data_IF_993303413052
#
_entry.id   IF_993303413052
#
_cell.length_a   1.000
_cell.length_b   1.000
_cell.length_c   1.000
_cell.angle_alpha   90.00
_cell.angle_beta   90.00
_cell.angle_gamma   90.00
#
_symmetry.space_group_name_H-M   'P 1'
#
loop_
_entity.id
_entity.type
_entity.pdbx_description
1 polymer ?
#
# COMPACT_ATOMS: atom_id res chain seq x y z
N UNK A 1 1.48 16.82 -16.11
CA UNK A 1 1.01 16.96 -17.28
C UNK A 1 0.23 16.04 -17.98
N UNK A 2 -0.28 16.40 -19.12
CA UNK A 2 -0.44 14.82 -20.46
C UNK A 2 0.65 14.10 -20.13
N UNK A 3 0.43 13.03 -20.33
CA UNK A 3 1.20 11.45 -20.32
C UNK A 3 1.81 11.79 -19.31
N UNK A 4 1.88 11.84 -18.15
CA UNK A 4 2.01 11.98 -16.58
C UNK A 4 1.81 10.59 -16.12
N UNK A 5 1.83 9.87 -14.75
CA UNK A 5 1.53 9.04 -14.19
C UNK A 5 2.45 8.91 -12.80
N UNK A 6 1.78 8.59 -12.30
CA UNK A 6 1.93 8.13 -10.44
C UNK A 6 1.73 6.58 -9.71
N UNK A 7 2.45 6.02 -9.08
CA UNK A 7 1.75 4.85 -8.50
C UNK A 7 2.74 4.59 -7.16
N UNK A 8 1.95 4.35 -6.32
CA UNK A 8 2.29 3.58 -4.99
C UNK A 8 3.05 2.25 -5.00
N UNK A 9 3.66 2.62 -4.33
CA UNK A 9 4.92 1.56 -3.82
C UNK A 9 4.60 0.51 -2.73
N UNK A 10 5.06 -0.40 -2.79
CA UNK A 10 4.76 -1.43 -1.45
C UNK A 10 6.05 -1.00 -0.67
N UNK A 11 6.90 -0.11 -0.44
CA UNK A 11 7.70 0.56 0.69
C UNK A 11 6.80 1.74 1.00
N UNK A 12 5.41 2.08 0.87
CA UNK A 12 5.01 3.24 0.86
C UNK A 12 5.55 4.66 -0.02
N UNK A 13 6.21 4.21 -0.93
CA UNK A 13 6.37 5.63 -1.71
C UNK A 13 5.62 6.02 -2.44
N UNK A 14 5.49 7.09 -3.62
CA UNK A 14 4.93 6.97 -4.90
C UNK A 14 6.41 7.61 -5.84
N UNK A 15 6.20 6.95 -7.07
CA UNK A 15 6.67 6.89 -8.05
C UNK A 15 5.76 7.59 -8.97
N UNK A 16 6.40 9.06 -8.94
CA UNK A 16 5.72 9.93 -10.18
C UNK A 16 6.75 10.26 -11.57
N UNK A 17 6.29 10.34 -12.79
CA UNK A 17 7.15 10.51 -13.83
C UNK A 17 5.99 10.14 -14.84
N UNK A 18 7.09 10.85 -16.27
CA UNK A 18 6.32 11.23 -17.70
C UNK A 18 5.85 12.36 -17.43
N UNK A 19 5.95 13.19 -18.84
CA UNK A 19 5.34 13.94 -19.08
C UNK A 19 5.29 14.13 -20.73
N UNK A 20 4.56 14.20 -21.69
CA UNK A 20 4.41 14.05 -22.73
C UNK A 20 3.12 14.87 -23.73
N UNK A 21 2.89 15.75 -23.38
CA UNK A 21 2.07 16.69 -24.05
C UNK A 21 2.18 16.63 -25.59
N UNK A 22 3.28 16.22 -26.45
CA UNK A 22 3.12 16.27 -27.95
C UNK A 22 2.92 14.50 -28.59
N UNK A 23 2.68 14.57 -30.22
CA UNK A 23 3.15 13.57 -30.46
C UNK A 23 3.81 12.63 -30.92
N UNK A 24 5.18 13.40 -31.00
CA UNK A 24 6.44 12.87 -30.56
C UNK A 24 7.03 12.98 -29.27
N UNK A 25 8.02 12.92 -29.72
CA UNK A 25 9.14 13.45 -28.13
C UNK A 25 9.71 14.48 -28.56
N UNK A 26 9.62 15.72 -27.97
CA UNK A 26 10.06 16.97 -28.16
C UNK A 26 11.06 17.33 -26.79
N UNK A 27 12.14 17.34 -27.01
CA UNK A 27 12.92 17.70 -26.13
C UNK A 27 13.28 19.44 -25.53
N UNK A 28 13.51 20.15 -27.02
CA UNK A 28 13.88 21.39 -26.87
C UNK A 28 12.90 22.01 -27.95
N UNK A 29 13.18 23.51 -27.67
CA UNK A 29 12.17 24.37 -28.72
C UNK A 29 10.97 24.32 -28.35
N UNK A 30 10.39 23.49 -27.19
CA UNK A 30 8.87 23.31 -26.94
C UNK A 30 8.45 23.96 -25.21
N UNK A 31 7.58 24.72 -24.54
CA UNK A 31 7.48 25.38 -23.40
C UNK A 31 7.17 24.14 -22.47
N UNK A 32 6.65 22.76 -22.99
CA UNK A 32 6.91 21.47 -22.10
C UNK A 32 7.60 20.53 -22.52
N UNK A 33 8.85 20.23 -22.76
CA UNK A 33 9.27 19.70 -23.15
C UNK A 33 9.17 17.98 -22.69
N UNK A 34 9.51 16.74 -23.64
CA UNK A 34 9.23 15.17 -23.09
C UNK A 34 9.93 15.27 -21.48
N UNK A 35 9.10 14.54 -20.61
CA UNK A 35 10.08 14.03 -19.34
C UNK A 35 9.92 12.21 -19.53
N UNK A 36 11.56 12.05 -19.07
CA UNK A 36 11.57 10.48 -18.88
C UNK A 36 11.96 10.18 -17.38
N UNK A 37 12.10 11.27 -17.31
CA UNK A 37 12.76 10.87 -15.76
C UNK A 37 12.26 10.00 -14.56
N UNK A 38 12.02 9.77 -13.52
CA UNK A 38 11.69 9.05 -12.43
C UNK A 38 11.93 9.37 -11.20
N UNK A 39 11.06 10.12 -10.43
CA UNK A 39 11.35 10.34 -9.17
C UNK A 39 10.27 9.69 -8.04
N UNK A 40 10.82 9.10 -6.85
CA UNK A 40 10.09 8.44 -6.07
C UNK A 40 9.65 9.73 -4.82
N UNK A 41 8.98 10.12 -4.58
CA UNK A 41 7.99 10.61 -3.57
C UNK A 41 8.10 10.41 -1.89
N UNK A 42 8.70 10.83 -1.28
CA UNK A 42 8.83 10.15 0.17
C UNK A 42 7.67 11.37 1.16
N UNK A 43 6.31 10.67 1.52
CA UNK A 43 5.42 10.79 2.31
C UNK A 43 6.08 11.12 3.81
N UNK A 44 5.39 11.78 4.73
CA UNK A 44 5.75 12.52 5.78
C UNK A 44 5.66 11.07 6.83
N UNK A 45 5.01 10.53 7.04
CA UNK A 45 4.97 8.91 7.18
C UNK A 45 6.58 8.28 6.90
N UNK A 46 7.49 8.24 6.09
CA UNK A 46 8.53 7.42 5.64
C UNK A 46 9.74 8.71 6.06
N UNK A 47 9.58 9.38 7.24
CA UNK A 47 10.51 10.61 7.86
C UNK A 47 11.49 9.67 8.70
N UNK A 48 12.76 9.92 8.44
CA UNK A 48 13.90 8.66 8.68
C UNK A 48 13.12 8.49 10.29
N UNK A 49 13.05 9.77 11.17
CA UNK A 49 12.53 9.62 12.65
C UNK A 49 11.37 8.22 12.87
N UNK A 50 10.64 8.14 12.32
CA UNK A 50 9.90 7.16 12.31
C UNK A 50 9.91 5.61 11.62
N UNK A 51 11.53 5.56 11.46
CA UNK A 51 12.28 4.32 11.45
C UNK A 51 11.46 2.83 11.75
N UNK A 52 12.07 3.18 13.17
CA UNK A 52 12.13 2.46 14.60
C UNK A 52 10.91 2.27 14.81
N UNK A 53 9.66 2.75 14.38
CA UNK A 53 8.51 3.03 14.31
C UNK A 53 7.47 2.39 13.43
N UNK A 54 7.73 1.92 11.99
CA UNK A 54 7.57 1.43 11.00
C UNK A 54 6.65 -0.03 11.53
N UNK A 55 5.57 -0.57 11.50
CA UNK A 55 5.26 -1.77 11.59
C UNK A 55 5.98 -3.14 10.61
N UNK A 56 6.72 -4.28 10.87
CA UNK A 56 7.26 -4.84 10.18
C UNK A 56 6.13 -6.50 10.31
N UNK A 57 5.61 -7.20 8.95
CA UNK A 57 4.67 -7.79 8.89
C UNK A 57 5.39 -9.03 8.97
N UNK A 58 5.78 -9.98 10.20
CA UNK A 58 6.12 -11.09 10.32
C UNK A 58 5.48 -12.29 9.33
N UNK A 59 4.26 -12.48 9.37
CA UNK A 59 3.08 -13.69 8.42
C UNK A 59 2.02 -12.71 8.74
N UNK A 60 1.07 -13.56 7.29
CA UNK A 60 1.78 -14.00 6.51
C UNK A 60 2.63 -13.83 5.64
N UNK A 61 2.86 -14.48 4.75
CA UNK A 61 4.66 -14.36 3.94
C UNK A 61 3.87 -13.29 2.94
N UNK A 62 4.77 -12.82 1.78
CA UNK A 62 4.21 -12.05 0.47
C UNK A 62 3.74 -13.19 -0.40
N UNK A 63 2.45 -12.90 -1.18
CA UNK A 63 2.11 -14.20 -2.01
C UNK A 63 1.39 -15.16 -1.29
N UNK A 64 1.22 -14.65 -0.14
CA UNK A 64 0.09 -15.33 0.51
C UNK A 64 -1.21 -15.66 -0.39
N UNK A 65 -1.56 -16.72 -0.32
CA UNK A 65 -3.41 -16.50 -0.83
C UNK A 65 -4.43 -16.28 0.39
N UNK A 66 -5.61 -15.74 0.19
CA UNK A 66 -6.43 -15.72 1.56
C UNK A 66 -7.62 -15.83 0.33
N UNK A 67 -8.87 -16.19 1.44
CA UNK A 67 -10.15 -16.59 0.63
C UNK A 67 -11.20 -15.32 1.15
N UNK A 68 -12.30 -15.15 0.19
CA UNK A 68 -13.16 -14.26 0.60
C UNK A 68 -13.79 -14.50 2.08
N UNK A 69 -14.44 -13.86 2.70
CA UNK A 69 -15.14 -14.16 4.24
C UNK A 69 -14.16 -14.74 5.01
N UNK A 70 -13.12 -14.73 5.02
CA UNK A 70 -12.25 -15.69 5.59
C UNK A 70 -11.78 -15.20 7.22
N UNK A 71 -11.28 -14.98 8.29
CA UNK A 71 -10.53 -14.56 9.36
C UNK A 71 -8.95 -14.47 8.64
N UNK A 72 -8.58 -13.19 8.77
CA UNK A 72 -7.00 -13.80 8.14
C UNK A 72 -5.80 -12.82 9.98
N UNK A 73 -5.12 -13.85 9.59
CA UNK A 73 -4.26 -13.88 11.42
C UNK A 73 -3.59 -12.83 10.85
N UNK A 74 -2.78 -11.62 11.05
CA UNK A 74 -1.37 -11.27 10.92
C UNK A 74 -0.36 -11.12 11.71
N UNK A 75 0.67 -11.64 11.87
CA UNK A 75 1.51 -11.38 12.97
C UNK A 75 2.37 -10.13 13.02
N UNK A 76 2.79 -9.27 13.53
CA UNK A 76 3.22 -8.22 13.46
C UNK A 76 4.47 -7.96 14.69
N UNK A 77 5.52 -6.91 14.06
CA UNK A 77 6.53 -6.12 14.67
C UNK A 77 5.93 -4.79 15.15
N UNK A 78 5.54 -4.30 16.26
CA UNK A 78 5.69 -2.87 16.51
C UNK A 78 5.88 -2.92 17.82
N UNK A 79 6.74 -1.87 17.54
CA UNK A 79 8.06 -1.13 18.66
C UNK A 79 6.85 -0.13 19.48
N UNK A 80 6.77 -0.43 20.80
CA UNK A 80 6.36 -0.11 22.11
C UNK A 80 4.79 -0.47 21.88
N UNK A 81 4.06 0.17 23.06
CA UNK A 81 2.89 -0.36 23.20
C UNK A 81 1.78 -0.01 22.05
N UNK A 82 0.97 -0.65 21.59
CA UNK A 82 0.16 -0.95 20.78
C UNK A 82 -0.96 0.12 21.25
N UNK A 83 -1.67 1.71 20.14
CA UNK A 83 -2.65 2.44 20.23
C UNK A 83 -3.35 1.63 19.08
N UNK A 84 -4.26 0.60 20.24
CA UNK A 84 -5.58 0.09 19.29
C UNK A 84 -6.73 0.86 18.26
N UNK A 85 -6.96 1.73 18.83
CA UNK A 85 -8.00 3.18 17.52
C UNK A 85 -7.15 3.60 16.36
N UNK A 86 -5.24 3.30 16.58
CA UNK A 86 -4.78 3.98 15.66
C UNK A 86 -3.98 2.71 14.50
N UNK A 87 -4.78 1.71 14.93
CA UNK A 87 -4.08 0.36 14.21
C UNK A 87 -4.84 -0.28 13.30
N UNK A 88 -4.66 -0.30 12.38
CA UNK A 88 -5.67 -0.89 11.51
C UNK A 88 -4.66 -1.60 9.98
N UNK A 89 -5.32 -2.73 9.83
CA UNK A 89 -4.75 -3.64 8.94
C UNK A 89 -5.47 -3.18 7.52
N UNK A 90 -5.00 -2.70 6.22
CA UNK A 90 -5.62 -2.18 4.63
C UNK A 90 -5.12 -3.37 3.76
N UNK A 91 -6.16 -2.94 2.88
CA UNK A 91 -5.46 -4.37 1.58
C UNK A 91 -5.50 -2.86 0.42
N UNK A 92 -4.47 -2.81 -0.71
CA UNK A 92 -4.67 -1.61 -1.86
C UNK A 92 -4.64 -2.79 -2.95
N UNK A 93 -5.81 -2.34 -3.60
CA UNK A 93 -5.39 -3.09 -5.40
C UNK A 93 -4.51 -1.85 -5.72
N UNK A 94 -3.45 -2.31 -6.65
CA UNK A 94 -2.78 -1.39 -7.35
C UNK A 94 -3.26 -1.00 -8.37
N UNK A 95 -3.32 0.25 -8.65
CA UNK A 95 -3.45 0.68 -10.06
C UNK A 95 -2.86 0.45 -11.64
N UNK A 96 -3.71 0.50 -12.31
CA UNK A 96 -3.15 0.56 -13.72
C UNK A 96 -3.24 2.65 -14.39
N UNK A 97 -2.23 3.20 -14.01
CA UNK A 97 -2.95 4.41 -14.46
C UNK A 97 -1.89 4.86 -15.88
N UNK A 98 -2.91 5.29 -16.67
CA UNK A 98 -2.58 6.14 -17.75
C UNK A 98 -3.72 7.14 -17.79
N UNK A 99 -3.49 8.64 -18.59
CA UNK A 99 -4.45 9.70 -18.93
C UNK A 99 -4.85 9.96 -18.07
N UNK A 100 -4.29 10.42 -16.75
CA UNK A 100 -5.12 11.05 -15.67
C UNK A 100 -6.17 9.76 -14.64
N UNK A 101 -6.05 8.23 -15.13
CA UNK A 101 -7.21 7.45 -14.98
C UNK A 101 -6.35 6.66 -14.93
N UNK A 102 -7.29 5.88 -13.22
CA UNK A 102 -6.50 5.02 -12.31
C UNK A 102 -7.55 4.09 -12.16
N UNK A 103 -7.10 3.06 -13.46
CA UNK A 103 -8.05 2.03 -13.48
C UNK A 103 -7.83 0.56 -12.25
N UNK A 104 -8.42 0.71 -11.33
CA UNK A 104 -8.86 -0.48 -10.20
C UNK A 104 -8.41 -0.25 -8.91
N UNK A 105 -7.75 1.12 -8.78
CA UNK A 105 -7.11 1.69 -7.38
C UNK A 105 -8.39 1.64 -6.92
N UNK A 106 -8.08 0.70 -5.29
CA UNK A 106 -9.35 0.64 -4.55
C UNK A 106 -8.43 0.58 -2.75
N UNK A 107 -8.46 0.98 -1.66
CA UNK A 107 -8.02 0.79 -0.15
C UNK A 107 -9.19 0.36 0.19
N UNK A 108 -9.36 -0.87 0.87
CA UNK A 108 -9.82 -1.72 1.82
C UNK A 108 -9.23 -1.38 3.17
N UNK A 109 -10.44 -0.95 3.83
CA UNK A 109 -9.61 -0.96 5.45
C UNK A 109 -10.45 -2.60 6.13
N UNK A 110 -9.81 -3.15 6.62
CA UNK A 110 -10.04 -4.18 7.25
C UNK A 110 -10.43 -4.34 8.38
N UNK A 111 -9.65 -2.90 9.30
CA UNK A 111 -10.01 -2.80 10.63
C UNK A 111 -8.66 -3.74 11.43
N UNK A 112 -8.97 -4.41 12.68
CA UNK A 112 -8.35 -5.03 13.82
C UNK A 112 -9.58 -5.55 14.67
N UNK A 113 -10.15 -6.59 14.34
CA UNK A 113 -11.13 -7.25 15.07
C UNK A 113 -10.97 -7.38 16.36
N UNK A 114 -9.61 -8.00 16.55
CA UNK A 114 -8.99 -9.22 17.54
C UNK A 114 -7.26 -8.86 17.32
N UNK A 115 -6.58 -8.28 18.52
CA UNK A 115 -5.01 -7.56 18.78
C UNK A 115 -4.95 -8.24 19.98
N UNK A 116 -4.18 -9.07 19.93
CA UNK A 116 -2.95 -9.78 20.94
C UNK A 116 -2.03 -9.73 21.00
N UNK A 117 -1.19 -9.45 22.32
CA UNK A 117 0.49 -9.24 22.31
C UNK A 117 0.77 -11.00 22.07
N UNK A 118 1.74 -11.43 21.55
CA UNK A 118 3.05 -12.35 21.59
C UNK A 118 3.48 -12.54 21.72
N UNK A 119 4.24 -11.97 22.64
CA UNK A 119 5.72 -11.63 23.12
C UNK A 119 6.24 -9.98 23.13
N UNK A 120 7.43 -9.45 23.30
CA UNK A 120 7.95 -8.22 23.26
C UNK A 120 8.00 -7.67 21.84
N UNK A 121 6.63 -6.57 21.54
CA UNK A 121 6.65 -6.20 20.59
C UNK A 121 6.05 -6.65 19.24
N UNK A 122 5.87 -7.91 20.02
CA UNK A 122 5.07 -9.05 18.85
C UNK A 122 3.24 -9.18 18.90
N UNK A 123 2.56 -8.60 17.72
CA UNK A 123 1.42 -8.81 18.27
C UNK A 123 0.80 -9.46 16.63
N UNK A 124 -0.43 -10.31 16.95
CA UNK A 124 -1.19 -10.92 16.39
C UNK A 124 -2.38 -10.48 16.00
N UNK A 125 -3.14 -10.14 15.15
CA UNK A 125 -4.23 -9.47 14.19
C UNK A 125 -4.64 -9.83 13.58
N UNK A 126 -6.42 -10.29 14.22
CA UNK A 126 -7.33 -11.03 13.13
C UNK A 126 -8.17 -9.99 12.51
N UNK A 127 -8.03 -10.04 10.84
CA UNK A 127 -9.37 -9.33 10.57
C UNK A 127 -10.02 -10.29 9.75
N UNK A 128 -11.36 -10.07 9.36
CA UNK A 128 -12.28 -10.54 8.40
C UNK A 128 -11.50 -10.09 6.76
N UNK A 129 -11.25 -10.57 6.05
CA UNK A 129 -10.99 -10.45 4.42
C UNK A 129 -12.39 -10.10 3.50
N UNK A 130 -13.00 -9.22 2.97
CA UNK A 130 -13.81 -8.81 1.94
C UNK A 130 -14.76 -9.76 1.98
N UNK A 131 -16.12 -9.78 2.14
CA UNK A 131 -16.90 -10.54 1.96
C UNK A 131 -17.56 -10.70 0.33
N UNK A 132 -17.24 -10.16 -0.58
CA UNK A 132 -17.10 -10.27 -2.05
C UNK A 132 -16.72 -9.73 -2.95
N UNK A 133 -16.19 -10.79 -4.23
CA UNK A 133 -15.50 -9.84 -5.10
C UNK A 133 -16.27 -8.84 -5.75
N UNK A 134 -17.75 -7.97 -5.21
CA UNK A 134 -18.13 -6.60 -5.93
C UNK A 134 -17.54 -6.02 -4.64
N UNK A 135 -16.95 -5.84 -3.65
CA UNK A 135 -16.45 -4.76 -2.81
C UNK A 135 -14.54 -4.91 -3.11
N UNK A 136 -14.20 -6.36 -3.64
CA UNK A 136 -12.65 -6.79 -3.99
C UNK A 136 -12.82 -7.32 -4.94
N UNK A 137 -12.60 -7.06 -6.43
CA UNK A 137 -12.39 -8.60 -7.29
C UNK A 137 -11.30 -9.08 -7.03
N UNK A 138 -11.49 -10.40 -7.33
CA UNK A 138 -9.64 -11.21 -7.53
C UNK A 138 -8.91 -10.69 -7.65
N UNK A 139 -7.78 -11.33 -7.33
CA UNK A 139 -6.28 -10.59 -7.78
C UNK A 139 -5.38 -10.43 -6.28
N UNK A 140 -4.33 -9.58 -7.08
CA UNK A 140 -3.46 -8.99 -6.08
C UNK A 140 -3.49 -8.00 -5.61
N UNK A 141 -3.11 -8.18 -4.10
CA UNK A 141 -3.32 -6.28 -3.17
C UNK A 141 -2.12 -6.79 -2.38
N UNK A 142 -2.10 -4.97 -2.48
CA UNK A 142 -0.67 -5.06 -1.25
C UNK A 142 -1.53 -4.76 0.09
N UNK A 143 -1.14 -5.70 1.03
CA UNK A 143 -1.67 -5.71 2.49
C UNK A 143 -0.24 -4.62 3.48
N UNK A 144 -1.09 -3.87 4.21
CA UNK A 144 -0.33 -2.80 4.87
C UNK A 144 -1.07 -2.97 6.22
N UNK A 145 -0.11 -3.18 7.27
CA UNK A 145 -0.49 -2.86 8.62
C UNK A 145 0.03 -1.09 9.00
N UNK A 146 -1.11 -0.28 9.46
CA UNK A 146 -0.91 1.04 10.09
C UNK A 146 -1.16 0.78 11.05
N UNK A 147 -0.21 1.35 11.62
CA UNK A 147 0.01 2.05 13.30
C UNK A 147 0.22 3.19 13.41
N UNK A 148 -0.73 4.02 14.03
CA UNK A 148 -0.06 5.79 14.15
C UNK A 148 0.09 6.80 12.73
N UNK A 149 -0.57 6.85 12.01
CA UNK A 149 -0.60 6.62 10.60
C UNK A 149 0.78 6.04 9.80
N UNK A 150 1.91 5.59 10.66
CA UNK A 150 2.45 5.01 9.91
C UNK A 150 2.69 3.46 9.15
N UNK A 151 3.04 3.33 8.00
CA UNK A 151 2.32 2.07 7.19
C UNK A 151 3.67 1.16 7.64
N UNK A 152 3.50 -0.17 7.66
CA UNK A 152 4.63 -1.17 7.29
C UNK A 152 5.25 -1.00 5.70
N UNK A 153 6.06 -2.10 5.90
CA UNK A 153 6.36 -2.25 3.91
C UNK A 153 5.37 -3.34 4.14
N UNK A 154 4.51 -2.71 2.68
CA UNK A 154 3.49 -4.14 2.47
C UNK A 154 3.94 -5.39 2.13
N UNK A 155 2.80 -6.08 1.76
CA UNK A 155 3.01 -7.92 1.25
C UNK A 155 2.03 -8.21 0.04
N UNK A 156 2.08 -8.25 -0.76
CA UNK A 156 1.57 -9.31 -1.82
C UNK A 156 0.46 -10.13 -0.81
N UNK A 157 -0.60 -10.19 -1.18
CA UNK A 157 -1.48 -11.37 -1.33
C UNK A 157 -2.42 -11.62 -2.51
N UNK A 158 -2.89 -12.56 -2.62
CA UNK A 158 -3.39 -13.01 -3.50
C UNK A 158 -5.17 -13.66 -3.19
N UNK A 159 -6.11 -12.33 -3.47
CA UNK A 159 -7.57 -12.93 -2.76
C UNK A 159 -8.23 -13.78 -3.79
N UNK A 160 -8.54 -14.74 -3.71
CA UNK A 160 -9.12 -15.82 -4.44
C UNK A 160 -10.93 -16.46 -3.48
#
# INVERSE_FOLDING_TARGET
MYHSTAVLLRDGRVIVGGSNPHAYYNFTGVLYPTELSLEAFYPGYLDAKFNNLRPTIVAPKSMSGIRYSKKLKIEVLITGEVTLNLLSVTMVSPAFNTHSFSMNQRLLVLGNDKVMASGKSTYKIEVMTPGSGNLAPAGFYLLFVVHQDIPSQGIWVHLK
#
